data_IF_848842125785
#
_entry.id   IF_848842125785
#
_cell.length_a   1.000
_cell.length_b   1.000
_cell.length_c   1.000
_cell.angle_alpha   90.00
_cell.angle_beta   90.00
_cell.angle_gamma   90.00
#
_symmetry.space_group_name_H-M   'P 1'
#
loop_
_entity.id
_entity.type
_entity.pdbx_description
1 polymer ?
#
# COMPACT_ATOMS: atom_id res chain seq x y z
N UNK A 1 18.27 25.49 8.30
CA UNK A 1 18.36 23.98 8.25
C UNK A 1 19.51 23.84 6.84
N UNK A 2 20.53 23.36 7.50
CA UNK A 2 21.43 22.69 6.32
C UNK A 2 20.97 21.62 5.14
N UNK A 3 20.23 21.73 3.94
CA UNK A 3 19.81 20.56 3.33
C UNK A 3 20.86 19.95 2.83
N UNK A 4 22.07 20.91 2.55
CA UNK A 4 23.36 19.90 1.68
C UNK A 4 23.79 19.25 2.85
N UNK A 5 24.45 19.33 4.00
CA UNK A 5 24.44 17.85 5.09
C UNK A 5 23.10 17.09 5.45
N UNK A 6 22.00 17.55 5.35
CA UNK A 6 21.32 16.32 5.70
C UNK A 6 21.16 15.18 4.70
N UNK A 7 21.39 15.84 3.14
CA UNK A 7 21.30 15.20 1.88
C UNK A 7 22.78 13.91 1.70
N UNK A 8 23.55 14.38 2.02
CA UNK A 8 24.69 13.90 2.72
C UNK A 8 25.11 12.57 3.53
N UNK A 9 24.27 13.22 4.83
CA UNK A 9 23.99 12.13 5.82
C UNK A 9 22.72 10.90 5.62
N UNK A 10 22.35 11.52 4.65
CA UNK A 10 21.03 10.23 4.61
C UNK A 10 21.33 9.37 3.48
N UNK A 11 22.25 10.15 2.40
CA UNK A 11 23.02 9.31 1.29
C UNK A 11 23.91 8.18 1.93
N UNK A 12 24.60 8.85 3.00
CA UNK A 12 25.35 7.71 3.59
C UNK A 12 25.14 7.06 4.22
N UNK A 13 23.79 6.64 4.73
CA UNK A 13 23.17 6.10 5.42
C UNK A 13 22.40 4.73 4.48
N UNK A 14 22.20 5.45 3.43
CA UNK A 14 21.06 4.37 2.25
C UNK A 14 22.53 3.92 1.60
N UNK A 15 23.64 4.38 1.08
CA UNK A 15 25.06 3.40 0.88
C UNK A 15 25.54 2.58 1.69
N UNK A 16 25.98 2.96 2.76
CA UNK A 16 26.25 1.49 3.76
C UNK A 16 25.21 0.45 4.31
N UNK A 17 23.96 0.66 3.99
CA UNK A 17 22.68 -0.11 4.04
C UNK A 17 22.60 -1.06 2.55
N UNK A 18 22.91 -0.51 1.33
CA UNK A 18 22.24 -0.86 0.35
C UNK A 18 24.00 -1.56 -0.03
N UNK A 19 24.90 -1.58 0.56
CA UNK A 19 26.40 -2.17 0.54
C UNK A 19 26.51 -3.32 1.64
N UNK A 20 25.27 -3.42 2.42
CA UNK A 20 24.96 -4.96 2.62
C UNK A 20 24.12 -5.86 1.96
N UNK A 21 23.05 -5.67 0.93
CA UNK A 21 22.09 -6.14 0.30
C UNK A 21 22.61 -7.36 -0.70
N UNK A 22 22.17 -8.59 -0.40
CA UNK A 22 22.70 -9.78 -0.60
C UNK A 22 21.81 -10.57 -0.26
N UNK A 23 22.87 -11.47 -0.19
CA UNK A 23 22.41 -13.07 0.23
C UNK A 23 21.03 -13.46 1.21
N UNK A 24 21.52 -12.51 2.35
CA UNK A 24 20.09 -12.38 3.57
C UNK A 24 19.08 -11.83 2.80
N UNK A 25 18.99 -11.28 2.34
CA UNK A 25 17.88 -10.61 1.59
C UNK A 25 16.95 -11.06 0.67
N UNK A 26 17.68 -12.01 -0.08
CA UNK A 26 17.32 -12.81 -1.15
C UNK A 26 16.73 -14.17 -0.59
N UNK A 27 17.66 -14.64 0.42
CA UNK A 27 16.73 -15.62 1.32
C UNK A 27 15.06 -14.98 2.25
N UNK A 28 15.42 -13.65 2.85
CA UNK A 28 14.60 -13.36 3.17
C UNK A 28 12.98 -13.27 2.67
N UNK A 29 13.09 -12.90 0.87
CA UNK A 29 12.18 -12.49 0.17
C UNK A 29 11.98 -13.94 -0.38
N UNK A 30 12.87 -14.91 -0.56
CA UNK A 30 12.31 -16.53 -0.74
C UNK A 30 11.41 -17.27 0.18
N UNK A 31 11.64 -16.74 1.65
CA UNK A 31 10.64 -17.69 2.68
C UNK A 31 9.51 -16.86 2.58
N UNK A 32 9.76 -15.00 2.38
CA UNK A 32 8.53 -14.67 2.52
C UNK A 32 7.18 -15.75 1.22
N UNK A 33 7.67 -15.51 0.04
CA UNK A 33 7.30 -16.51 -1.17
C UNK A 33 6.77 -17.83 -0.98
N UNK A 34 7.42 -18.38 -0.33
CA UNK A 34 6.86 -19.67 0.08
C UNK A 34 5.94 -19.69 1.44
N UNK A 35 5.68 -18.69 2.18
CA UNK A 35 5.15 -18.62 3.24
C UNK A 35 3.21 -18.13 2.53
N UNK A 36 3.44 -17.23 1.86
CA UNK A 36 2.46 -16.54 0.77
C UNK A 36 1.86 -18.08 -0.09
N UNK A 37 3.09 -18.51 -0.57
CA UNK A 37 2.13 -19.85 -1.52
C UNK A 37 1.34 -21.06 -0.61
N UNK A 38 2.37 -21.29 0.53
CA UNK A 38 1.67 -22.57 1.04
C UNK A 38 0.68 -21.97 2.38
N UNK A 39 0.76 -20.68 2.93
CA UNK A 39 -0.46 -20.66 3.90
C UNK A 39 -1.90 -20.10 2.81
N UNK A 40 -1.63 -19.57 1.38
CA UNK A 40 -2.88 -19.84 0.01
C UNK A 40 -3.06 -20.91 -0.23
N UNK A 41 -2.53 -21.99 -0.53
CA UNK A 41 -2.69 -23.18 -0.72
C UNK A 41 -3.16 -23.92 0.61
N UNK A 42 -2.67 -23.65 0.99
CA UNK A 42 -3.29 -24.76 2.90
C UNK A 42 -4.99 -23.97 2.90
N UNK A 43 -4.90 -22.61 3.22
CA UNK A 43 -6.08 -22.12 3.50
C UNK A 43 -7.34 -22.41 2.71
N UNK A 44 -6.80 -22.72 1.01
CA UNK A 44 -7.71 -23.26 -0.10
C UNK A 44 -8.37 -24.53 0.50
N UNK A 45 -7.59 -25.38 0.93
CA UNK A 45 -7.83 -26.50 1.26
C UNK A 45 -8.48 -26.90 2.15
N UNK A 46 -8.05 -26.41 3.41
CA UNK A 46 -9.01 -25.86 4.72
C UNK A 46 -10.35 -25.94 4.32
N UNK A 47 -10.58 -24.36 3.17
CA UNK A 47 -11.87 -24.05 2.78
C UNK A 47 -12.43 -25.44 2.48
N UNK A 48 -12.44 -26.04 1.37
CA UNK A 48 -12.49 -27.27 0.67
C UNK A 48 -12.77 -28.13 1.31
N UNK A 49 -11.94 -28.29 2.60
CA UNK A 49 -12.64 -29.45 3.72
C UNK A 49 -14.00 -28.58 4.68
N UNK A 50 -14.28 -27.36 4.56
CA UNK A 50 -14.88 -26.82 5.35
C UNK A 50 -16.43 -27.58 6.07
N UNK A 51 -16.62 -28.65 5.61
CA UNK A 51 -17.80 -29.33 6.37
C UNK A 51 -17.41 -29.63 7.50
N UNK A 52 -16.43 -29.79 8.03
CA UNK A 52 -15.70 -29.36 9.55
C UNK A 52 -15.62 -28.17 9.88
N UNK A 53 -16.83 -27.68 10.45
CA UNK A 53 -16.66 -26.35 10.68
C UNK A 53 -14.88 -25.14 11.31
N UNK A 54 -14.13 -25.84 12.14
CA UNK A 54 -13.27 -25.68 12.28
C UNK A 54 -11.85 -25.60 11.06
N UNK A 55 -12.10 -25.99 10.32
CA UNK A 55 -11.24 -25.52 8.54
C UNK A 55 -12.31 -24.56 8.19
N UNK A 56 -13.28 -24.08 8.59
CA UNK A 56 -13.72 -22.61 7.26
C UNK A 56 -12.38 -21.77 8.44
N UNK A 57 -12.84 -21.30 9.98
CA UNK A 57 -12.28 -20.51 10.49
C UNK A 57 -10.39 -20.74 10.02
N UNK A 58 -10.12 -21.90 9.99
CA UNK A 58 -8.16 -22.03 9.64
C UNK A 58 -7.93 -21.14 8.27
N UNK A 59 -8.92 -21.99 7.20
CA UNK A 59 -8.68 -21.79 5.87
C UNK A 59 -9.02 -20.19 5.44
N UNK A 60 -9.73 -19.27 6.65
CA UNK A 60 -9.84 -18.03 6.31
C UNK A 60 -9.03 -17.53 6.87
N UNK A 61 -8.33 -17.77 7.65
CA UNK A 61 -7.23 -16.93 8.68
C UNK A 61 -6.15 -17.50 7.45
N UNK A 62 -5.80 -18.68 7.44
CA UNK A 62 -4.43 -18.77 6.66
C UNK A 62 -4.77 -17.95 4.91
N UNK A 63 -5.58 -17.85 4.28
CA UNK A 63 -6.00 -16.99 3.18
C UNK A 63 -5.75 -15.57 3.63
N UNK A 64 -6.22 -15.10 4.67
CA UNK A 64 -6.21 -13.80 4.99
C UNK A 64 -4.68 -13.45 4.92
N UNK A 65 -4.02 -14.21 5.74
CA UNK A 65 -2.40 -13.92 5.77
C UNK A 65 -1.66 -14.26 4.63
N UNK A 66 -2.11 -15.18 4.04
CA UNK A 66 -1.53 -15.23 2.33
C UNK A 66 -1.77 -13.55 1.84
N UNK A 67 -3.02 -13.22 1.61
CA UNK A 67 -3.73 -12.17 0.70
C UNK A 67 -3.04 -10.60 1.06
N UNK A 68 -2.97 -10.69 2.42
CA UNK A 68 -2.35 -10.00 2.89
C UNK A 68 -0.46 -9.82 3.07
N UNK A 69 -0.02 -10.77 3.21
CA UNK A 69 1.64 -10.71 2.60
C UNK A 69 1.96 -11.17 1.06
N UNK A 70 1.14 -11.25 0.55
CA UNK A 70 1.46 -11.40 -0.87
C UNK A 70 1.33 -9.59 -1.57
N UNK A 71 0.01 -8.95 -0.53
CA UNK A 71 -0.24 -7.46 -1.36
C UNK A 71 1.00 -6.92 -0.81
N UNK A 72 1.21 -6.94 0.48
CA UNK A 72 2.09 -5.99 1.06
C UNK A 72 3.76 -5.81 1.23
N UNK A 73 4.07 -7.36 1.64
CA UNK A 73 5.40 -7.92 1.83
C UNK A 73 6.36 -8.25 0.37
N UNK A 74 5.27 -9.07 -0.49
CA UNK A 74 5.89 -9.74 -1.30
C UNK A 74 5.59 -9.10 -2.55
N UNK A 75 4.63 -8.91 -2.54
CA UNK A 75 3.69 -7.88 -4.37
C UNK A 75 4.47 -7.00 -4.18
N UNK A 76 3.86 -5.64 -3.33
CA UNK A 76 4.46 -4.40 -3.32
C UNK A 76 5.82 -4.02 -3.50
N UNK A 77 6.62 -4.93 -2.45
CA UNK A 77 8.23 -4.78 -2.53
C UNK A 77 8.65 -5.10 -3.66
N UNK A 78 8.67 -6.28 -4.23
CA UNK A 78 8.82 -6.56 -5.64
C UNK A 78 8.55 -6.03 -6.60
N UNK A 79 7.31 -5.02 -6.92
CA UNK A 79 6.81 -4.14 -7.91
C UNK A 79 7.83 -2.61 -7.59
N UNK A 80 8.13 -2.44 -6.69
CA UNK A 80 9.31 -1.24 -6.57
C UNK A 80 10.46 -1.81 -6.64
N UNK A 81 10.44 -2.67 -7.29
CA UNK A 81 12.42 -3.09 -8.18
C UNK A 81 13.12 -3.82 -6.76
N UNK A 82 12.65 -3.49 -5.45
CA UNK A 82 13.67 -3.74 -3.87
C UNK A 82 14.32 -5.12 -4.36
N UNK A 83 13.96 -6.51 -4.90
CA UNK A 83 15.07 -7.20 -5.26
C UNK A 83 15.50 -7.58 -6.62
N UNK A 84 15.17 -6.47 -7.59
CA UNK A 84 16.22 -6.51 -8.78
C UNK A 84 17.72 -7.01 -9.04
N UNK A 85 18.01 -6.47 -7.65
CA UNK A 85 19.54 -6.82 -7.87
C UNK A 85 19.98 -8.86 -7.98
N UNK A 86 18.64 -9.33 -7.35
CA UNK A 86 19.12 -10.95 -7.17
C UNK A 86 18.75 -10.93 -9.04
N UNK A 87 18.62 -10.65 -10.36
CA UNK A 87 18.19 -11.41 -11.06
C UNK A 87 17.47 -12.21 -11.33
N UNK A 88 16.15 -12.33 -10.46
CA UNK A 88 15.66 -13.20 -10.56
C UNK A 88 14.37 -13.15 -10.97
N UNK A 89 13.56 -13.79 -12.09
CA UNK A 89 12.80 -13.68 -12.85
C UNK A 89 10.89 -13.30 -12.00
N UNK A 90 11.38 -14.44 -10.97
CA UNK A 90 10.87 -14.93 -9.62
C UNK A 90 10.32 -13.35 -8.94
N UNK A 91 10.70 -12.15 -9.12
CA UNK A 91 11.04 -11.17 -8.56
C UNK A 91 11.38 -9.95 -8.89
N UNK A 92 11.52 -9.85 -10.16
CA UNK A 92 11.35 -9.02 -10.99
C UNK A 92 10.22 -7.75 -11.04
N UNK A 93 10.64 -6.76 -10.40
CA UNK A 93 9.29 -5.59 -10.48
C UNK A 93 8.99 -4.68 -11.61
N UNK A 94 9.92 -5.23 -12.81
CA UNK A 94 8.60 -5.17 -13.79
C UNK A 94 7.90 -5.88 -14.47
N UNK A 95 8.03 -7.43 -14.87
CA UNK A 95 7.07 -8.27 -14.60
C UNK A 95 6.53 -8.63 -13.65
N UNK A 96 6.82 -8.35 -12.72
CA UNK A 96 5.80 -9.36 -11.27
C UNK A 96 4.62 -8.87 -11.47
N UNK A 97 3.55 -9.63 -11.24
CA UNK A 97 1.93 -9.53 -11.42
C UNK A 97 1.63 -9.82 -9.69
N UNK A 98 1.24 -8.73 -9.14
CA UNK A 98 0.78 -9.32 -7.41
C UNK A 98 -0.86 -10.07 -7.81
N UNK A 99 -1.53 -10.22 -6.38
CA UNK A 99 -2.68 -11.04 -6.29
C UNK A 99 -3.90 -10.13 -5.65
N UNK A 100 -4.07 -8.97 -6.41
CA UNK A 100 -4.53 -7.81 -6.33
C UNK A 100 -5.94 -7.65 -7.46
N UNK A 101 -6.86 -7.23 -7.04
CA UNK A 101 -7.61 -6.05 -8.46
C UNK A 101 -6.51 -5.38 -9.13
N UNK A 102 -5.82 -4.10 -8.75
CA UNK A 102 -5.29 -3.18 -9.27
C UNK A 102 -3.90 -4.02 -10.43
N UNK A 103 -3.71 -3.52 -11.25
CA UNK A 103 -2.44 -4.48 -11.88
C UNK A 103 -0.71 -3.49 -11.35
N UNK A 104 -0.01 -3.81 -11.58
CA UNK A 104 1.08 -3.54 -11.17
C UNK A 104 1.91 -2.31 -12.56
N UNK A 105 1.10 -2.67 -13.59
CA UNK A 105 1.96 -1.42 -14.36
C UNK A 105 1.12 -0.01 -14.02
N UNK A 106 -0.22 -0.28 -13.50
CA UNK A 106 -0.85 0.96 -12.51
C UNK A 106 -0.27 1.26 -11.61
N UNK A 107 0.34 0.44 -10.85
CA UNK A 107 0.66 0.57 -9.45
C UNK A 107 1.86 1.36 -9.55
N UNK A 108 3.42 1.02 -10.56
CA UNK A 108 4.18 1.26 -11.10
C UNK A 108 4.26 3.01 -12.00
N UNK A 109 3.00 3.36 -12.35
CA UNK A 109 2.44 4.69 -13.10
C UNK A 109 1.94 5.88 -11.56
N UNK A 110 1.29 5.24 -11.38
CA UNK A 110 0.48 6.25 -9.87
C UNK A 110 1.48 6.18 -8.47
N UNK A 111 1.64 5.44 -7.85
CA UNK A 111 2.31 4.99 -6.86
C UNK A 111 4.12 5.19 -7.21
N UNK A 112 4.62 4.31 -7.71
CA UNK A 112 6.09 4.15 -7.57
C UNK A 112 6.63 5.39 -8.16
N UNK A 113 6.16 6.08 -9.55
CA UNK A 113 6.64 7.30 -9.87
C UNK A 113 5.88 8.48 -9.23
N UNK A 114 4.73 8.62 -9.66
CA UNK A 114 4.11 9.87 -9.03
C UNK A 114 3.47 10.10 -7.66
N UNK A 115 3.53 9.09 -6.50
CA UNK A 115 3.03 9.30 -5.46
C UNK A 115 4.88 9.43 -4.72
N UNK A 116 5.55 8.48 -4.89
CA UNK A 116 7.30 8.94 -4.47
C UNK A 116 7.72 9.91 -4.49
N UNK A 117 8.18 10.68 -6.16
CA UNK A 117 8.16 11.78 -6.78
C UNK A 117 7.69 12.83 -5.81
N UNK A 118 6.63 12.98 -5.56
CA UNK A 118 4.89 14.23 -5.18
C UNK A 118 4.98 14.14 -4.27
N UNK A 119 5.27 13.05 -2.81
CA UNK A 119 4.61 12.98 -2.01
C UNK A 119 3.87 13.94 -1.26
N UNK A 120 2.37 13.75 -1.07
CA UNK A 120 1.81 14.81 -0.43
C UNK A 120 1.52 16.32 -1.03
N UNK A 121 2.49 16.22 -2.09
CA UNK A 121 2.05 17.76 -3.24
C UNK A 121 0.64 17.70 -3.75
N UNK A 122 -0.10 19.01 -2.90
CA UNK A 122 -1.29 18.98 -3.54
C UNK A 122 -1.28 18.88 -5.03
N UNK A 123 -2.38 18.20 -5.61
CA UNK A 123 -2.61 17.88 -7.03
C UNK A 123 -1.33 17.38 -7.97
N UNK A 124 -0.57 17.12 -7.48
CA UNK A 124 0.69 16.22 -8.17
C UNK A 124 0.26 14.40 -7.71
N UNK A 125 0.04 14.29 -6.58
CA UNK A 125 0.19 13.01 -5.47
C UNK A 125 -1.38 13.33 -5.66
N UNK A 126 -1.65 11.87 -6.14
CA UNK A 126 -3.25 11.35 -6.12
C UNK A 126 -3.81 10.73 -5.14
N UNK A 127 -2.47 10.01 -4.17
CA UNK A 127 -3.13 9.35 -2.82
C UNK A 127 -3.45 10.21 -1.92
N UNK A 128 -3.72 11.81 -1.86
CA UNK A 128 -4.17 12.25 -1.12
C UNK A 128 -5.18 12.09 -1.19
N UNK A 129 -6.10 11.54 0.24
CA UNK A 129 -7.15 11.22 -0.01
C UNK A 129 -7.68 10.44 -0.90
N UNK A 130 -7.19 9.25 -1.43
CA UNK A 130 -7.29 8.60 -2.93
C UNK A 130 -8.84 9.71 -4.27
N UNK A 131 -8.36 10.87 -3.81
CA UNK A 131 -9.04 11.37 -4.76
C UNK A 131 -11.11 11.64 -4.11
N UNK A 132 -11.56 11.02 -3.14
CA UNK A 132 -12.38 10.34 -2.76
C UNK A 132 -12.98 11.18 -1.24
N UNK A 133 -11.62 11.03 -0.36
CA UNK A 133 -11.75 11.43 1.00
C UNK A 133 -11.13 13.10 1.54
N UNK A 134 -11.65 14.01 1.29
CA UNK A 134 -11.17 15.19 2.28
C UNK A 134 -10.89 14.81 3.60
N UNK A 135 -9.45 14.60 3.68
CA UNK A 135 -8.72 14.85 4.73
C UNK A 135 -7.72 15.60 5.26
N UNK A 136 -7.51 16.89 4.68
CA UNK A 136 -7.12 18.17 4.71
C UNK A 136 -7.84 19.19 4.48
N UNK A 137 -7.15 20.37 5.15
CA UNK A 137 -8.28 21.37 5.09
C UNK A 137 -8.17 22.02 3.75
N UNK A 138 -6.97 21.80 3.11
CA UNK A 138 -6.47 22.90 2.43
C UNK A 138 -7.22 21.60 0.80
N UNK A 139 -7.89 20.87 0.58
CA UNK A 139 -8.66 20.28 0.10
C UNK A 139 -9.89 21.40 -0.51
N UNK A 140 -10.64 21.37 -1.34
CA UNK A 140 -11.86 22.60 -1.59
C UNK A 140 -13.16 21.46 -0.73
N UNK A 141 -14.02 22.05 -0.16
CA UNK A 141 -14.77 21.26 0.42
C UNK A 141 -15.80 21.10 -0.63
N UNK A 142 -17.07 20.37 -0.24
CA UNK A 142 -18.00 20.04 -1.50
C UNK A 142 -19.30 19.18 -0.58
N UNK A 143 -20.70 19.56 -0.63
CA UNK A 143 -21.53 18.82 0.12
C UNK A 143 -21.43 17.30 0.10
N UNK A 144 -20.63 16.77 -0.69
CA UNK A 144 -20.79 15.12 -0.73
C UNK A 144 -19.84 14.70 0.31
N UNK A 145 -18.84 15.40 1.02
CA UNK A 145 -18.03 15.18 2.08
C UNK A 145 -18.95 14.93 3.66
N UNK A 146 -20.29 15.45 3.76
CA UNK A 146 -20.91 15.42 4.43
C UNK A 146 -21.24 14.04 5.08
N UNK A 147 -21.16 12.59 3.57
CA UNK A 147 -21.50 11.14 3.78
C UNK A 147 -19.74 10.66 4.00
N UNK A 148 -18.57 11.53 3.91
CA UNK A 148 -17.29 10.87 4.17
C UNK A 148 -17.25 9.88 5.33
N UNK A 149 -17.99 9.94 6.50
CA UNK A 149 -18.08 8.84 7.14
C UNK A 149 -17.95 7.62 6.99
N UNK A 150 -19.41 7.83 5.91
CA UNK A 150 -20.08 6.50 5.72
C UNK A 150 -19.25 6.35 4.75
N UNK A 151 -19.08 6.35 3.47
CA UNK A 151 -17.86 6.19 2.55
C UNK A 151 -16.63 5.86 2.63
N UNK A 152 -16.08 6.11 3.53
CA UNK A 152 -14.80 6.15 4.30
C UNK A 152 -14.65 4.49 4.29
N UNK A 153 -15.90 3.94 5.30
CA UNK A 153 -16.02 2.54 5.78
C UNK A 153 -16.18 1.69 4.55
N UNK A 154 -17.26 2.02 3.74
CA UNK A 154 -16.97 1.39 2.23
C UNK A 154 -15.91 1.30 1.70
N UNK A 155 -15.19 2.74 1.12
CA UNK A 155 -13.95 2.89 0.61
C UNK A 155 -12.82 1.88 1.80
N UNK A 156 -13.03 1.40 2.52
CA UNK A 156 -12.16 0.66 3.57
C UNK A 156 -12.26 -0.91 3.42
N UNK A 157 -13.29 -1.00 2.83
CA UNK A 157 -13.70 -2.79 2.90
C UNK A 157 -13.84 -2.83 1.22
N UNK A 158 -13.23 -1.98 0.15
CA UNK A 158 -13.54 -1.97 -1.37
C UNK A 158 -11.91 -1.49 -1.41
N UNK A 159 -11.43 -1.54 -0.41
CA UNK A 159 -10.13 -0.47 -0.71
C UNK A 159 -8.90 -1.30 -1.86
N UNK A 160 -8.79 -2.60 -2.25
CA UNK A 160 -8.02 -3.09 -3.32
C UNK A 160 -9.04 -2.72 -4.67
N UNK A 161 -9.62 -2.64 -4.93
CA UNK A 161 -10.59 -1.91 -6.00
C UNK A 161 -10.42 -0.24 -6.37
N UNK A 162 -10.79 0.34 -4.94
CA UNK A 162 -9.92 1.88 -4.68
C UNK A 162 -8.58 1.48 -5.64
N UNK A 163 -7.53 1.11 -5.15
CA UNK A 163 -6.26 1.05 -5.90
C UNK A 163 -6.72 0.19 -7.31
N UNK A 164 -7.12 -0.52 -7.46
CA UNK A 164 -7.73 -0.80 -9.05
C UNK A 164 -8.23 0.38 -9.96
N UNK A 165 -9.01 1.31 -9.80
CA UNK A 165 -10.01 2.23 -10.11
C UNK A 165 -8.85 3.09 -9.89
N UNK A 166 -7.96 3.81 -9.67
CA UNK A 166 -7.11 4.56 -9.02
C UNK A 166 -6.91 5.75 -10.55
N UNK A 167 -6.59 5.19 -11.07
CA UNK A 167 -6.05 5.68 -12.67
C UNK A 167 -7.00 5.55 -13.73
N UNK A 168 -8.21 4.73 -13.12
CA UNK A 168 -9.56 4.93 -14.33
C UNK A 168 -9.78 5.93 -14.53
N UNK A 169 -9.47 6.86 -15.58
CA UNK A 169 -10.35 8.19 -15.75
C UNK A 169 -11.57 8.17 -15.82
N UNK A 170 -12.37 7.81 -14.67
CA UNK A 170 -13.88 7.73 -14.63
C UNK A 170 -14.76 8.49 -15.07
N UNK A 171 -14.25 9.73 -14.85
CA UNK A 171 -14.72 11.15 -15.31
C UNK A 171 -15.11 11.34 -16.37
N UNK A 172 -14.18 10.15 -17.21
CA UNK A 172 -14.35 10.67 -18.92
C UNK A 172 -16.18 9.79 -19.02
N UNK A 173 -16.37 8.70 -19.03
CA UNK A 173 -17.62 8.00 -18.66
C UNK A 173 -18.49 8.70 -18.39
N UNK A 174 -18.64 9.48 -17.37
CA UNK A 174 -19.61 10.18 -16.95
C UNK A 174 -19.86 11.74 -17.50
N UNK A 175 -18.82 12.40 -17.24
CA UNK A 175 -18.24 13.61 -17.48
C UNK A 175 -18.15 14.00 -19.22
N UNK A 176 -17.31 13.20 -19.83
CA UNK A 176 -17.03 13.19 -21.32
C UNK A 176 -17.81 12.61 -22.46
N UNK A 177 -19.32 11.44 -21.55
CA UNK A 177 -19.64 10.54 -22.32
C UNK A 177 -18.46 9.79 -23.52
N UNK A 178 -17.77 9.11 -23.31
CA UNK A 178 -17.18 8.79 -24.05
C UNK A 178 -17.78 7.42 -23.80
N UNK A 179 -17.92 6.56 -25.24
CA UNK A 179 -18.63 5.07 -25.47
C UNK A 179 -17.70 4.38 -24.71
N UNK A 180 -18.66 3.49 -23.86
CA UNK A 180 -18.36 1.88 -22.70
C UNK A 180 -17.21 1.32 -23.27
N UNK A 181 -17.39 1.24 -24.75
CA UNK A 181 -16.28 0.26 -25.35
C UNK A 181 -15.14 0.89 -25.46
N UNK A 182 -14.91 1.83 -25.79
CA UNK A 182 -14.26 3.03 -25.90
C UNK A 182 -12.89 2.90 -24.60
N UNK A 183 -13.54 3.46 -23.81
CA UNK A 183 -13.15 3.38 -22.40
C UNK A 183 -12.83 2.33 -22.02
N UNK A 184 -13.52 0.87 -22.35
CA UNK A 184 -13.13 -0.20 -21.87
C UNK A 184 -11.85 -0.78 -22.37
N UNK A 185 -11.61 -0.18 -23.76
CA UNK A 185 -10.58 -0.26 -24.38
C UNK A 185 -9.07 0.20 -23.99
N UNK A 186 -8.99 1.28 -23.20
CA UNK A 186 -8.38 2.08 -23.53
C UNK A 186 -7.13 1.36 -21.82
N UNK A 187 -8.18 0.74 -21.01
CA UNK A 187 -7.60 0.08 -20.27
C UNK A 187 -7.85 -1.67 -19.47
N UNK A 188 -7.99 -1.81 -20.70
CA UNK A 188 -8.53 -3.68 -20.93
C UNK A 188 -7.58 -4.48 -19.74
N UNK A 189 -6.42 -3.85 -19.87
CA UNK A 189 -5.65 -4.75 -18.96
C UNK A 189 -5.68 -5.15 -17.56
N UNK A 190 -6.65 -3.61 -16.72
CA UNK A 190 -7.65 -3.48 -15.77
C UNK A 190 -8.57 -4.19 -15.75
N UNK A 191 -9.39 -4.10 -16.57
CA UNK A 191 -11.12 -5.13 -16.61
C UNK A 191 -10.36 -6.30 -17.01
N UNK A 192 -9.69 -6.58 -17.83
CA UNK A 192 -9.03 -8.09 -17.55
C UNK A 192 -8.61 -9.20 -16.49
N UNK A 193 -7.69 -7.96 -15.81
CA UNK A 193 -6.97 -8.26 -14.08
C UNK A 193 -8.78 -8.58 -12.92
N UNK A 194 -9.39 -7.60 -13.13
CA UNK A 194 -10.23 -7.34 -12.29
C UNK A 194 -11.53 -8.75 -12.36
N UNK A 195 -11.59 -9.17 -13.41
CA UNK A 195 -12.47 -10.18 -14.02
C UNK A 195 -11.69 -11.43 -13.68
N UNK A 196 -10.69 -11.62 -14.20
CA UNK A 196 -9.87 -13.41 -14.08
C UNK A 196 -9.60 -13.10 -11.99
N UNK A 197 -9.60 -11.74 -11.33
CA UNK A 197 -9.53 -11.91 -10.01
C UNK A 197 -10.91 -12.12 -9.55
N UNK A 198 -12.11 -11.75 -9.90
CA UNK A 198 -13.57 -12.28 -9.61
C UNK A 198 -13.99 -13.64 -9.94
N UNK A 199 -13.22 -13.91 -11.08
CA UNK A 199 -13.73 -15.40 -11.57
C UNK A 199 -12.53 -16.57 -10.57
N UNK A 200 -11.54 -16.14 -10.15
CA UNK A 200 -10.94 -17.02 -9.89
C UNK A 200 -11.23 -17.41 -8.22
N UNK A 201 -11.73 -16.23 -7.59
CA UNK A 201 -12.16 -16.39 -6.48
C UNK A 201 -13.12 -16.81 -5.76
N UNK A 202 -14.51 -15.99 -6.76
CA UNK A 202 -15.80 -16.78 -6.97
C UNK A 202 -16.25 -17.02 -7.85
N UNK A 203 -15.58 -18.04 -8.80
CA UNK A 203 -16.51 -19.07 -9.82
C UNK A 203 -15.12 -20.23 -9.59
N UNK A 204 -13.80 -19.90 -9.89
CA UNK A 204 -13.22 -21.61 -10.16
C UNK A 204 -13.02 -22.38 -8.89
N UNK A 205 -12.51 -21.46 -7.52
CA UNK A 205 -12.18 -22.06 -6.34
C UNK A 205 -14.06 -22.56 -5.92
N UNK A 206 -15.03 -21.70 -5.97
CA UNK A 206 -16.36 -22.52 -5.69
C UNK A 206 -16.36 -23.75 -6.18
N UNK A 207 -16.23 -23.58 -7.44
CA UNK A 207 -16.68 -24.62 -8.71
C UNK A 207 -16.12 -25.97 -8.26
N UNK A 208 -14.50 -25.62 -7.89
CA UNK A 208 -13.91 -26.74 -7.54
C UNK A 208 -13.93 -27.62 -6.26
N UNK A 209 -14.59 -26.88 -5.43
CA UNK A 209 -14.98 -27.38 -4.13
C UNK A 209 -16.07 -27.94 -3.71
N UNK A 210 -17.42 -28.13 -4.69
CA UNK A 210 -18.40 -29.12 -4.82
C UNK A 210 -19.18 -28.83 -3.87
N UNK A 211 -19.87 -29.66 -3.03
CA UNK A 211 -20.45 -29.20 -1.86
C UNK A 211 -19.93 -28.33 -0.79
N UNK A 212 -19.01 -27.51 -0.96
CA UNK A 212 -18.39 -26.38 -0.56
C UNK A 212 -18.42 -25.47 -0.69
N UNK A 213 -18.84 -24.84 -2.17
CA UNK A 213 -19.19 -23.77 -2.69
C UNK A 213 -19.44 -22.37 -2.12
N UNK A 214 -20.39 -22.53 -1.30
CA UNK A 214 -20.72 -21.33 -0.54
C UNK A 214 -19.74 -20.99 0.33
N UNK A 215 -19.47 -22.01 1.74
CA UNK A 215 -18.46 -22.03 2.60
C UNK A 215 -16.79 -21.38 1.50
N UNK A 216 -16.66 -21.64 0.30
CA UNK A 216 -15.13 -21.33 -0.30
C UNK A 216 -15.49 -19.59 -0.59
N UNK A 217 -16.68 -19.29 -0.81
CA UNK A 217 -17.12 -17.83 -1.28
C UNK A 217 -16.84 -16.97 -0.49
N UNK A 218 -17.67 -17.34 0.82
CA UNK A 218 -17.42 -16.70 2.03
C UNK A 218 -16.36 -16.16 2.22
N UNK A 219 -15.41 -17.72 2.43
CA UNK A 219 -13.57 -17.51 2.83
C UNK A 219 -13.29 -16.66 2.47
N UNK A 220 -13.25 -16.90 1.15
CA UNK A 220 -12.55 -16.01 -0.15
C UNK A 220 -12.79 -14.34 -0.12
N UNK A 221 -14.30 -14.45 0.16
CA UNK A 221 -15.36 -13.13 0.54
C UNK A 221 -14.38 -12.27 1.71
N UNK A 222 -14.42 -13.10 2.79
CA UNK A 222 -13.70 -12.81 4.24
C UNK A 222 -12.61 -11.89 4.04
N UNK A 223 -11.70 -13.37 3.16
CA UNK A 223 -10.05 -12.74 3.20
C UNK A 223 -9.32 -11.72 2.24
N UNK A 224 -10.75 -11.22 1.24
CA UNK A 224 -10.34 -9.99 0.49
C UNK A 224 -10.74 -9.12 1.83
N UNK A 225 -11.58 -8.78 2.27
CA UNK A 225 -12.00 -7.73 3.12
C UNK A 225 -11.10 -7.88 4.32
N UNK A 226 -10.70 -8.57 5.09
CA UNK A 226 -9.28 -8.63 5.46
C UNK A 226 -8.17 -7.70 5.38
N UNK A 227 -8.04 -8.34 4.04
CA UNK A 227 -6.93 -7.59 3.74
C UNK A 227 -7.14 -6.05 3.10
N UNK A 228 -8.16 -5.60 2.47
CA UNK A 228 -8.51 -4.60 2.29
C UNK A 228 -8.65 -3.66 3.70
N UNK A 229 -9.35 -4.24 4.19
CA UNK A 229 -9.35 -3.34 5.69
C UNK A 229 -7.72 -2.98 6.24
N UNK A 230 -6.83 -3.98 6.16
CA UNK A 230 -5.38 -3.73 6.50
C UNK A 230 -4.65 -2.71 6.28
N UNK A 231 -4.18 -3.25 4.28
CA UNK A 231 -3.84 -2.41 3.75
C UNK A 231 -4.64 -0.61 3.72
N UNK A 232 -5.79 -0.63 3.76
CA UNK A 232 -6.28 0.89 4.47
C UNK A 232 -5.78 1.32 5.41
N UNK A 233 -5.99 0.71 6.29
CA UNK A 233 -5.43 0.58 7.94
C UNK A 233 -4.11 1.51 7.66
N UNK A 234 -3.19 0.64 7.07
CA UNK A 234 -1.30 0.84 7.37
C UNK A 234 -1.12 1.49 6.55
N UNK A 235 -2.03 2.06 5.33
CA UNK A 235 -1.34 3.11 4.31
C UNK A 235 -2.12 4.57 4.92
N UNK A 236 -3.37 4.36 5.37
CA UNK A 236 -3.55 5.65 5.83
C UNK A 236 -3.09 6.04 7.44
N UNK A 237 -3.15 5.28 7.95
CA UNK A 237 -1.78 5.68 9.27
C UNK A 237 -0.30 5.97 8.63
N UNK A 238 -0.18 5.96 7.42
CA UNK A 238 0.98 6.09 7.18
C UNK A 238 1.51 7.72 6.79
N UNK A 239 0.23 8.37 5.96
CA UNK A 239 0.24 9.03 5.20
C UNK A 239 -0.61 10.54 5.81
N UNK A 240 -1.71 9.80 6.64
CA UNK A 240 -2.65 10.78 7.25
C UNK A 240 -2.84 11.43 8.75
N UNK A 241 -1.65 10.94 9.13
CA UNK A 241 -1.68 11.53 10.77
C UNK A 241 -1.51 12.83 10.97
N UNK A 242 -1.85 12.77 12.28
CA UNK A 242 -2.24 14.56 12.45
C UNK A 242 -0.81 15.46 11.84
N UNK A 243 0.13 14.91 12.29
CA UNK A 243 1.16 15.86 11.92
C UNK A 243 2.28 15.70 10.71
N UNK A 244 0.99 14.86 9.81
CA UNK A 244 1.71 14.81 8.28
C UNK A 244 1.60 16.09 7.58
N UNK A 245 2.27 16.58 6.75
CA UNK A 245 1.78 17.84 6.14
C UNK A 245 1.58 17.62 4.63
N UNK A 246 0.92 18.46 4.25
CA UNK A 246 0.71 18.63 2.78
C UNK A 246 1.00 19.89 2.03
N UNK A 247 2.50 19.52 0.99
CA UNK A 247 2.54 20.77 0.25
C UNK A 247 2.02 21.41 -0.94
N UNK A 248 2.63 22.49 -1.22
CA UNK A 248 2.16 22.98 -2.01
C UNK A 248 3.28 22.92 -3.45
N UNK A 249 2.58 22.87 -4.81
CA UNK A 249 2.97 22.63 -6.17
C UNK A 249 4.58 23.96 -5.99
N UNK A 250 4.38 24.78 -5.30
CA UNK A 250 5.85 25.88 -5.08
C UNK A 250 6.91 25.06 -4.64
N UNK A 251 6.58 24.36 -3.30
CA UNK A 251 8.03 23.38 -3.05
C UNK A 251 9.04 22.21 -3.96
N UNK A 252 8.28 22.04 -5.07
CA UNK A 252 9.29 21.46 -6.13
C UNK A 252 9.81 22.17 -7.14
N UNK A 253 9.66 23.56 -6.77
CA UNK A 253 10.46 24.23 -7.72
C UNK A 253 12.09 24.55 -7.32
N UNK A 254 12.91 23.95 -7.69
CA UNK A 254 14.33 24.33 -7.95
C UNK A 254 14.29 23.63 -6.65
N UNK A 255 14.17 22.03 -6.08
CA UNK A 255 14.10 21.33 -4.71
C UNK A 255 15.15 20.47 -5.32
N UNK A 256 15.79 20.61 -4.10
CA UNK A 256 17.23 19.70 -3.79
C UNK A 256 16.80 18.33 -3.60
N UNK A 257 18.47 17.24 -3.40
CA UNK A 257 17.65 16.50 -2.85
C UNK A 257 17.61 16.44 -1.58
N UNK A 258 18.58 17.12 -0.66
CA UNK A 258 18.14 17.45 0.62
C UNK A 258 16.63 17.87 0.95
N UNK A 259 16.26 18.91 0.09
CA UNK A 259 14.92 19.28 0.70
C UNK A 259 13.68 18.27 -0.10
N UNK A 260 14.25 17.31 -0.91
CA UNK A 260 12.88 16.46 -1.18
C UNK A 260 13.08 15.25 0.34
N UNK A 261 14.11 15.08 0.52
CA UNK A 261 14.62 14.15 1.75
C UNK A 261 13.45 14.76 2.84
N UNK A 262 13.35 16.62 3.52
CA UNK A 262 12.86 16.59 4.18
C UNK A 262 11.06 16.94 4.06
N UNK A 263 10.79 16.23 2.30
CA UNK A 263 9.56 16.34 2.65
C UNK A 263 9.01 14.92 2.71
N UNK A 264 9.63 14.09 2.44
CA UNK A 264 9.45 13.05 2.66
C UNK A 264 9.31 12.19 3.91
N UNK A 265 10.33 12.73 4.62
CA UNK A 265 10.28 12.69 6.30
C UNK A 265 8.95 13.24 6.75
N UNK A 266 8.53 14.28 6.15
CA UNK A 266 7.36 15.57 6.86
C UNK A 266 5.99 14.70 6.01
N UNK A 267 6.00 14.58 5.27
CA UNK A 267 5.00 14.07 4.23
C UNK A 267 4.31 11.78 4.96
N UNK A 268 5.78 11.70 5.65
CA UNK A 268 5.28 10.19 6.12
C UNK A 268 4.60 10.60 7.97
N UNK A 269 4.89 9.07 8.12
CA UNK A 269 4.44 8.43 9.46
C UNK A 269 4.90 7.01 9.69
N UNK A 270 5.71 6.83 10.39
CA UNK A 270 5.96 5.30 10.86
C UNK A 270 4.73 5.06 12.32
N UNK A 271 5.03 3.58 11.75
CA UNK A 271 4.01 2.80 13.12
C UNK A 271 4.88 1.84 13.94
N UNK A 272 4.77 2.28 14.93
CA UNK A 272 5.30 1.30 16.08
C UNK A 272 4.62 -0.15 16.14
N UNK A 273 5.50 -1.10 16.09
CA UNK A 273 5.10 -2.35 16.04
C UNK A 273 6.04 -3.54 16.38
N UNK A 274 5.80 -5.01 16.61
CA UNK A 274 7.01 -5.88 16.15
C UNK A 274 7.04 -6.20 15.41
N UNK A 275 7.96 -7.20 14.96
CA UNK A 275 8.86 -8.16 14.22
C UNK A 275 7.12 -8.48 13.25
N UNK A 276 6.60 -9.29 13.64
CA UNK A 276 5.72 -9.62 12.76
C UNK A 276 4.68 -8.86 12.40
N UNK A 277 4.36 -7.75 13.02
CA UNK A 277 3.47 -6.51 12.68
C UNK A 277 4.15 -5.75 11.33
N UNK A 278 5.37 -5.41 11.40
CA UNK A 278 6.53 -4.85 10.34
C UNK A 278 6.18 -5.82 8.98
N UNK A 279 6.54 -7.15 9.18
CA UNK A 279 6.19 -7.89 8.10
C UNK A 279 4.38 -8.34 7.48
N UNK A 280 3.57 -8.25 8.52
CA UNK A 280 2.36 -8.41 7.89
C UNK A 280 1.69 -6.82 7.36
N UNK A 281 2.76 -5.66 7.54
CA UNK A 281 2.33 -4.02 7.23
C UNK A 281 3.39 -4.38 5.72
N UNK A 282 4.22 -5.45 5.44
CA UNK A 282 4.86 -5.13 4.14
C UNK A 282 6.58 -4.50 4.62
N UNK A 283 6.72 -4.27 6.02
CA UNK A 283 7.38 -3.11 6.47
C UNK A 283 7.31 -1.86 6.35
N UNK A 284 5.88 -1.65 5.42
CA UNK A 284 4.91 0.03 5.48
C UNK A 284 4.79 0.36 6.59
N UNK A 285 5.16 -0.22 7.79
CA UNK A 285 4.96 0.41 9.50
C UNK A 285 6.23 1.41 9.01
N UNK A 286 7.19 1.55 8.59
CA UNK A 286 8.50 2.31 8.14
C UNK A 286 8.14 3.01 7.25
N UNK A 287 7.16 4.07 7.28
CA UNK A 287 7.00 4.75 5.45
C UNK A 287 7.74 5.98 5.70
N UNK A 288 8.48 6.33 6.49
CA UNK A 288 9.30 7.73 6.07
C UNK A 288 10.53 6.90 5.74
N UNK A 289 11.42 5.63 5.86
CA UNK A 289 12.40 5.46 5.42
C UNK A 289 11.57 4.11 3.85
N UNK A 290 10.42 3.90 4.01
CA UNK A 290 10.05 3.27 2.65
C UNK A 290 10.32 4.62 1.76
N UNK A 291 9.72 6.26 2.02
CA UNK A 291 9.96 6.60 0.96
C UNK A 291 11.08 7.28 0.75
N UNK A 292 12.31 7.20 1.70
CA UNK A 292 13.70 8.18 1.86
C UNK A 292 14.33 6.82 0.56
N UNK A 293 13.79 5.50 0.79
CA UNK A 293 14.51 4.39 -0.27
C UNK A 293 13.75 3.62 -0.51
N UNK A 294 12.92 3.74 -1.66
CA UNK A 294 11.41 2.95 -1.84
C UNK A 294 11.95 1.18 -2.58
N UNK A 295 13.33 1.70 -3.09
CA UNK A 295 13.72 0.75 -3.90
C UNK A 295 15.02 -0.20 -3.28
N UNK A 296 15.25 0.05 -1.56
CA UNK A 296 15.96 -0.89 -0.92
C UNK A 296 15.06 -1.95 -0.34
N UNK A 297 15.52 -3.03 0.10
CA UNK A 297 14.79 -4.06 0.32
C UNK A 297 14.09 -3.87 2.01
N UNK A 298 12.59 -3.65 1.92
CA UNK A 298 11.75 -3.00 3.40
C UNK A 298 12.34 -3.73 4.26
N UNK A 299 12.74 -5.11 4.27
CA UNK A 299 13.69 -5.90 5.59
C UNK A 299 14.76 -5.13 6.41
N UNK A 300 15.38 -4.12 5.27
CA UNK A 300 16.26 -3.58 5.60
C UNK A 300 15.82 -2.17 6.53
N UNK A 301 14.37 -2.09 6.49
CA UNK A 301 14.11 -0.53 6.96
C UNK A 301 13.81 -0.13 9.13
N UNK A 302 14.20 -1.37 9.45
CA UNK A 302 14.09 -1.58 10.80
C UNK A 302 15.33 -1.34 11.21
N UNK A 303 16.62 -1.84 10.53
CA UNK A 303 17.96 -1.26 10.61
C UNK A 303 18.28 0.36 10.17
N UNK A 304 17.24 1.04 9.64
CA UNK A 304 17.66 2.35 9.23
C UNK A 304 16.83 3.68 9.78
N UNK A 305 15.65 3.07 10.15
CA UNK A 305 14.59 3.94 11.08
C UNK A 305 14.90 4.41 12.28
N UNK A 306 16.13 3.81 13.06
CA UNK A 306 17.13 4.24 13.78
C UNK A 306 18.12 5.45 13.37
N UNK A 307 18.60 4.99 12.53
CA UNK A 307 19.58 5.98 11.77
C UNK A 307 19.20 7.50 11.30
N UNK A 308 18.05 7.46 10.82
CA UNK A 308 17.30 8.02 10.26
C UNK A 308 16.51 9.10 11.10
N UNK A 309 16.01 8.91 12.21
CA UNK A 309 15.81 9.06 13.66
C UNK A 309 16.34 10.16 13.97
N UNK A 310 17.73 9.56 14.64
CA UNK A 310 18.62 10.64 15.07
C UNK A 310 19.37 11.55 14.09
N UNK A 311 19.63 11.83 12.79
CA UNK A 311 20.03 12.39 11.73
C UNK A 311 18.59 13.67 11.94
N UNK A 312 17.01 12.87 12.23
CA UNK A 312 16.42 14.24 12.16
C UNK A 312 16.68 14.88 13.55
N UNK A 313 16.71 14.12 14.36
CA UNK A 313 16.67 14.99 15.78
C UNK A 313 18.19 16.24 15.24
N UNK A 314 19.35 15.35 14.87
CA UNK A 314 20.53 16.24 14.82
C UNK A 314 19.74 17.78 14.07
N UNK A 315 18.68 17.67 12.97
CA UNK A 315 18.50 18.59 12.39
C UNK A 315 17.69 19.01 12.60
N UNK A 316 16.76 18.86 13.65
CA UNK A 316 15.32 19.33 14.57
C UNK A 316 14.42 19.17 13.46
N UNK A 317 13.80 18.26 12.56
CA UNK A 317 13.27 17.62 11.90
C UNK A 317 11.99 16.61 12.31
N UNK A 318 11.00 16.88 12.26
CA UNK A 318 10.03 15.94 13.32
C UNK A 318 10.14 14.50 12.71
N UNK A 319 10.56 13.44 13.18
CA UNK A 319 10.49 11.91 12.89
C UNK A 319 9.28 11.43 13.73
N UNK A 320 8.08 11.26 12.87
CA UNK A 320 6.81 11.00 12.78
C UNK A 320 6.42 9.65 13.42
N UNK A 321 6.30 9.04 14.60
CA UNK A 321 6.44 7.62 14.36
C UNK A 321 5.66 7.60 15.85
N UNK A 322 4.55 6.65 15.82
CA UNK A 322 3.05 6.40 16.46
C UNK A 322 2.55 5.50 16.80
N UNK A 323 1.78 4.93 17.57
CA UNK A 323 1.04 4.06 17.62
C UNK A 323 0.15 3.57 17.11
N UNK A 324 -0.60 2.46 16.48
CA UNK A 324 -1.42 2.19 15.35
C UNK A 324 -2.59 2.87 15.75
N UNK A 325 -3.14 2.28 17.05
CA UNK A 325 -4.48 2.88 17.57
C UNK A 325 -4.55 4.57 17.58
N UNK A 326 -3.88 5.02 18.08
CA UNK A 326 -3.60 6.69 18.19
C UNK A 326 -3.88 7.28 16.89
N UNK A 327 -2.97 6.75 15.89
CA UNK A 327 -2.84 7.10 14.61
C UNK A 327 -4.23 7.07 13.79
N UNK A 328 -4.57 5.57 13.74
CA UNK A 328 -6.12 5.73 13.24
C UNK A 328 -7.21 6.58 13.76
N UNK A 329 -7.24 6.52 15.31
CA UNK A 329 -8.43 7.50 15.85
C UNK A 329 -7.71 8.74 15.45
N UNK A 330 -6.32 9.38 15.17
CA UNK A 330 -6.70 10.69 13.86
C UNK A 330 -6.94 10.74 12.63
N UNK A 331 -6.39 9.79 11.75
CA UNK A 331 -7.22 9.72 10.52
C UNK A 331 -8.32 9.46 10.63
N UNK A 332 -9.39 8.65 11.61
CA UNK A 332 -10.85 8.91 11.50
C UNK A 332 -11.33 10.41 12.14
N UNK A 333 -10.69 10.64 12.99
CA UNK A 333 -10.81 11.99 13.64
C UNK A 333 -11.04 13.53 12.42
N UNK A 334 -9.38 13.35 11.36
CA UNK A 334 -9.82 14.00 10.49
C UNK A 334 -10.92 13.90 9.00
N UNK A 335 -11.33 12.08 9.42
CA UNK A 335 -12.19 12.08 7.58
C UNK A 335 -13.67 12.71 8.32
N UNK A 336 -13.68 13.02 10.10
CA UNK A 336 -14.94 13.30 10.45
C UNK A 336 -15.00 14.74 10.41
N UNK A 337 -13.70 15.41 11.13
CA UNK A 337 -14.06 16.71 10.76
C UNK A 337 -13.92 17.79 9.80
N UNK A 338 -13.31 16.83 8.65
CA UNK A 338 -13.31 17.17 7.38
C UNK A 338 -14.42 16.94 6.26
N UNK A 339 -15.52 16.41 6.91
CA UNK A 339 -16.94 16.31 6.11
C UNK A 339 -17.49 17.08 6.50
N UNK A 340 -16.85 18.23 7.56
CA UNK A 340 -17.94 19.56 7.27
C UNK A 340 -16.80 20.50 7.14
N UNK A 341 -17.26 21.59 7.14
CA UNK A 341 -16.87 22.98 6.10
C UNK A 341 -15.36 23.10 6.52
#
# INVERSE_FOLDING_TARGET
MNFELLEKEINQVKEETMAKVGAEDARYIRRIEKVVRYSGAAGRVCLMLSWFPPFWIIGTVLLSISKIMENMELGHNVIHGQYNFMNDERFNGSTYEWDIAGTSDNWRKTHNYSHHTYTNVKGMDHDIGYSILRIFKEQKWNPVYLFQPIYAVIFAVLFQWGVALQNLRLGRLFIKKVPLKEFINEDKQAYTKMGKQLFKDYIFFPIIAGPMFIPVILGNFTANIVRSLWTYLIIFCGHFTKDVHIFDRSVIKNESKGHWYYRQIMGSSNIKGGKVFHILSGNLSHQIEHHLFPTMPSYRYAEVAPKIKEICKRHGIQYNNGNIFKQFGQVVGRIVRYSLP
#
